data_IF_312261372883
#
_entry.id   IF_312261372883
#
_cell.length_a   1.000
_cell.length_b   1.000
_cell.length_c   1.000
_cell.angle_alpha   90.00
_cell.angle_beta   90.00
_cell.angle_gamma   90.00
#
_symmetry.space_group_name_H-M   'P 1'
#
loop_
_entity.id
_entity.type
_entity.pdbx_description
1 polymer ?
#
# COMPACT_ATOMS: atom_id res chain seq x y z
N UNK A 1 2.33 9.25 -10.12
CA UNK A 1 1.84 9.60 -8.87
C UNK A 1 2.57 10.93 -8.13
N UNK A 2 2.44 11.42 -7.17
CA UNK A 2 3.30 12.34 -6.49
C UNK A 2 3.59 11.85 -5.00
N UNK A 3 4.57 11.86 -4.39
CA UNK A 3 4.48 11.85 -2.74
C UNK A 3 4.04 13.05 -2.48
N UNK A 4 3.25 13.18 -1.96
CA UNK A 4 2.79 14.61 -0.82
C UNK A 4 2.39 14.41 0.47
N UNK A 5 2.82 13.21 0.86
CA UNK A 5 3.02 13.36 2.22
C UNK A 5 3.98 14.22 3.20
N UNK A 6 4.88 14.81 2.95
CA UNK A 6 5.02 15.75 3.81
C UNK A 6 4.36 16.78 3.95
N UNK A 7 3.72 17.41 2.42
CA UNK A 7 2.41 18.29 2.49
C UNK A 7 1.28 17.91 3.34
N UNK A 8 0.80 16.68 3.16
CA UNK A 8 -0.15 16.58 4.25
C UNK A 8 0.10 16.50 5.43
N UNK A 9 1.55 16.14 6.01
CA UNK A 9 1.99 16.39 7.02
C UNK A 9 1.76 17.70 8.18
N UNK A 10 2.41 18.53 6.94
CA UNK A 10 2.53 20.02 7.58
C UNK A 10 1.19 20.58 7.89
N UNK A 11 0.03 20.32 6.63
CA UNK A 11 -1.28 20.37 6.82
C UNK A 11 -2.13 20.44 7.60
N UNK A 12 -1.72 18.87 8.36
CA UNK A 12 -2.40 18.34 9.55
C UNK A 12 -1.65 19.29 10.70
N UNK A 13 -0.30 19.40 11.05
CA UNK A 13 0.39 19.75 12.32
C UNK A 13 -0.18 21.32 12.30
N UNK A 14 -0.16 22.24 11.00
CA UNK A 14 -0.41 24.02 11.21
C UNK A 14 -1.97 24.17 11.16
N UNK A 15 -3.07 23.59 10.90
CA UNK A 15 -4.26 23.66 10.18
C UNK A 15 -4.47 24.37 8.93
N UNK A 16 -3.67 24.66 8.09
CA UNK A 16 -3.88 25.26 6.68
C UNK A 16 -5.23 25.36 6.12
N UNK A 17 -5.43 26.86 5.93
CA UNK A 17 -6.91 27.22 5.00
C UNK A 17 -6.85 26.47 3.85
N UNK A 18 -5.87 26.54 3.37
CA UNK A 18 -5.61 25.98 1.94
C UNK A 18 -4.88 24.57 2.03
N UNK A 19 -5.61 23.70 1.34
CA UNK A 19 -5.27 22.16 1.05
C UNK A 19 -4.98 21.71 -0.52
N UNK A 20 -4.46 22.66 -1.32
CA UNK A 20 -4.21 22.15 -2.66
C UNK A 20 -3.05 21.99 -3.20
N UNK A 21 -3.14 21.46 -4.37
CA UNK A 21 -1.84 21.43 -4.95
C UNK A 21 -1.98 21.92 -6.36
N UNK A 22 -0.18 23.28 -6.77
CA UNK A 22 -0.09 23.31 -8.58
C UNK A 22 1.01 22.42 -8.99
N UNK A 23 0.41 22.38 -9.50
CA UNK A 23 1.65 21.53 -11.14
C UNK A 23 1.69 22.26 -11.89
N UNK A 24 2.75 22.44 -11.95
CA UNK A 24 3.40 23.38 -13.20
C UNK A 24 4.34 22.08 -14.23
N UNK A 25 3.78 22.62 -15.42
CA UNK A 25 4.82 21.73 -16.39
C UNK A 25 6.26 22.89 -16.88
N UNK A 26 7.40 22.92 -16.86
CA UNK A 26 8.46 23.99 -17.29
C UNK A 26 9.27 22.94 -18.02
N UNK A 27 9.15 23.49 -19.31
CA UNK A 27 10.11 23.00 -20.45
C UNK A 27 11.55 23.17 -20.37
N UNK A 28 12.66 22.17 -20.78
CA UNK A 28 13.92 22.64 -20.66
C UNK A 28 14.24 23.20 -21.08
N UNK A 29 14.37 23.27 -22.61
CA UNK A 29 14.66 24.87 -23.16
C UNK A 29 13.88 26.02 -23.21
N UNK A 30 14.69 26.91 -22.06
CA UNK A 30 14.12 28.00 -21.62
C UNK A 30 13.95 29.12 -22.55
N UNK A 31 13.15 28.86 -23.61
CA UNK A 31 13.13 29.80 -24.74
C UNK A 31 11.30 29.98 -25.08
N UNK A 32 11.26 30.90 -23.47
CA UNK A 32 9.97 32.03 -23.47
C UNK A 32 10.07 32.39 -22.50
N UNK A 33 9.50 33.93 -22.25
CA UNK A 33 8.34 34.40 -21.11
C UNK A 33 6.88 34.18 -21.72
N UNK A 34 6.57 32.62 -21.41
CA UNK A 34 4.99 32.80 -21.81
C UNK A 34 4.64 33.04 -20.24
N UNK A 35 3.10 33.89 -20.35
CA UNK A 35 2.70 34.14 -19.82
C UNK A 35 1.96 33.30 -18.70
N UNK A 36 2.52 32.96 -17.91
CA UNK A 36 2.07 32.21 -17.13
C UNK A 36 0.14 32.16 -16.80
N UNK A 37 -0.84 31.24 -17.21
CA UNK A 37 -1.81 31.19 -17.15
C UNK A 37 -2.00 29.80 -16.13
N UNK A 38 -2.23 30.06 -15.17
CA UNK A 38 -3.09 29.00 -13.67
C UNK A 38 -4.27 28.43 -14.66
N UNK A 39 -4.27 26.91 -14.79
CA UNK A 39 -5.42 26.57 -15.25
C UNK A 39 -5.78 25.34 -13.98
N UNK A 40 -7.11 25.89 -13.66
CA UNK A 40 -7.71 24.91 -12.46
C UNK A 40 -8.37 23.55 -13.09
N UNK A 41 -7.77 22.48 -12.80
CA UNK A 41 -9.20 21.28 -13.04
C UNK A 41 -10.27 21.61 -12.46
N UNK A 42 -11.12 21.39 -12.59
CA UNK A 42 -12.23 21.34 -12.33
C UNK A 42 -13.15 20.56 -13.42
N UNK A 43 -14.33 19.72 -12.63
CA UNK A 43 -15.22 18.86 -13.23
C UNK A 43 -15.99 19.67 -15.07
N UNK A 44 -16.48 19.25 -15.66
CA UNK A 44 -16.80 20.28 -17.14
C UNK A 44 -18.61 19.97 -16.42
N UNK A 45 -19.58 20.94 -16.72
CA UNK A 45 -21.03 21.14 -16.60
C UNK A 45 -21.59 19.79 -17.16
N UNK A 46 -21.18 19.20 -18.37
CA UNK A 46 -21.63 18.14 -19.17
C UNK A 46 -21.45 17.01 -18.93
N UNK A 47 -20.48 16.98 -18.31
CA UNK A 47 -19.62 15.31 -17.64
C UNK A 47 -20.53 14.82 -16.90
N UNK A 48 -20.64 13.73 -17.35
CA UNK A 48 -21.36 12.06 -16.19
C UNK A 48 -20.62 12.09 -15.17
N UNK A 49 -20.73 11.67 -13.66
CA UNK A 49 -20.64 10.98 -12.60
C UNK A 49 -19.34 10.16 -12.91
N UNK A 50 -20.05 9.15 -13.86
CA UNK A 50 -19.03 7.83 -14.16
C UNK A 50 -17.79 8.18 -14.83
N UNK A 51 -17.90 9.00 -15.84
CA UNK A 51 -16.79 9.67 -16.33
C UNK A 51 -15.78 10.51 -16.08
N UNK A 52 -16.47 11.49 -14.98
CA UNK A 52 -15.48 12.42 -14.26
C UNK A 52 -14.65 11.36 -12.99
N UNK A 53 -15.55 10.67 -11.97
CA UNK A 53 -14.73 9.40 -11.11
C UNK A 53 -13.36 8.77 -11.93
N UNK A 54 -13.56 8.81 -13.26
CA UNK A 54 -12.21 7.70 -13.86
C UNK A 54 -11.17 8.75 -13.56
N UNK A 55 -11.45 10.15 -14.24
CA UNK A 55 -10.13 11.14 -14.23
C UNK A 55 -10.01 12.35 -13.41
N UNK A 56 -10.85 12.30 -12.58
CA UNK A 56 -10.51 13.09 -11.16
C UNK A 56 -9.55 13.14 -10.48
N UNK A 57 -8.74 14.09 -10.13
CA UNK A 57 -7.41 13.82 -9.37
C UNK A 57 -7.99 13.38 -7.77
N UNK A 58 -7.18 12.67 -7.47
CA UNK A 58 -7.55 11.89 -6.06
C UNK A 58 -6.36 11.85 -5.35
N UNK A 59 -6.48 12.66 -3.86
CA UNK A 59 -5.16 12.50 -2.91
C UNK A 59 -5.79 11.16 -2.01
N UNK A 60 -4.76 10.40 -2.16
CA UNK A 60 -4.99 9.05 -1.40
C UNK A 60 -4.54 8.89 -0.71
N UNK A 61 -5.12 9.32 1.52
CA UNK A 61 -4.20 9.12 2.39
C UNK A 61 -4.25 7.79 3.07
N UNK A 62 -3.16 7.54 3.59
CA UNK A 62 -3.65 6.14 4.15
C UNK A 62 -3.12 6.79 6.50
N UNK A 63 -4.06 6.93 6.90
CA UNK A 63 -3.91 7.39 8.45
C UNK A 63 -3.52 5.74 9.01
N UNK A 64 -2.48 6.04 9.70
CA UNK A 64 -3.14 4.93 11.06
C UNK A 64 -3.58 5.07 12.46
N UNK A 65 -4.62 5.24 13.11
CA UNK A 65 -5.62 6.07 14.18
C UNK A 65 -4.54 5.79 15.32
N UNK A 66 -3.76 4.72 15.61
CA UNK A 66 -3.20 4.54 16.39
C UNK A 66 -3.95 4.03 17.55
N UNK A 67 -5.22 3.86 16.80
CA UNK A 67 -6.21 2.83 17.37
C UNK A 67 -6.06 1.47 17.13
N UNK A 68 -5.82 0.65 17.44
CA UNK A 68 -6.01 -0.78 17.17
C UNK A 68 -6.73 -1.49 18.16
N UNK A 69 -7.60 -0.43 18.75
CA UNK A 69 -8.83 -0.69 19.41
C UNK A 69 -10.10 -1.04 18.33
N UNK A 70 -10.50 -2.42 17.97
CA UNK A 70 -11.79 -2.84 17.57
C UNK A 70 -13.11 -1.97 17.95
N UNK A 71 -13.30 -0.69 17.31
CA UNK A 71 -14.68 0.00 16.74
C UNK A 71 -16.21 -0.89 17.58
N UNK A 72 -15.82 -1.94 17.54
CA UNK A 72 -16.87 -3.06 18.34
C UNK A 72 -16.42 -3.98 18.97
N UNK A 73 -16.62 -3.41 20.51
CA UNK A 73 -16.39 -4.74 21.10
C UNK A 73 -17.65 -5.44 21.07
N UNK A 74 -18.09 -6.45 20.02
CA UNK A 74 -18.77 -7.31 19.99
C UNK A 74 -19.43 -8.20 20.85
N UNK A 75 -19.90 -8.12 21.61
CA UNK A 75 -20.22 -9.33 23.30
C UNK A 75 -20.26 -10.41 22.29
N UNK A 76 -19.59 -11.32 22.81
CA UNK A 76 -19.02 -12.76 22.11
C UNK A 76 -20.03 -13.21 22.92
N UNK A 77 -21.61 -13.18 22.20
CA UNK A 77 -22.29 -14.14 22.10
C UNK A 77 -21.72 -15.82 21.68
N UNK A 78 -21.50 -16.48 23.22
CA UNK A 78 -20.96 -17.84 23.38
C UNK A 78 -20.84 -18.87 22.18
N UNK A 79 -19.75 -19.02 20.99
CA UNK A 79 -19.91 -19.40 20.18
C UNK A 79 -19.08 -21.02 21.21
N UNK A 80 -20.02 -21.46 20.80
CA UNK A 80 -19.59 -23.59 20.63
C UNK A 80 -17.84 -23.50 20.64
N UNK A 81 -17.46 -23.64 21.45
CA UNK A 81 -15.76 -24.37 21.40
C UNK A 81 -15.97 -25.03 19.72
N UNK A 82 -15.90 -24.42 19.04
CA UNK A 82 -15.67 -25.87 17.96
C UNK A 82 -13.89 -26.42 18.31
N UNK A 83 -13.46 -27.54 17.93
CA UNK A 83 -12.80 -28.10 18.17
C UNK A 83 -11.35 -27.17 17.40
N UNK A 84 -10.25 -27.12 18.49
CA UNK A 84 -9.37 -26.64 17.73
C UNK A 84 -9.06 -27.15 16.14
N UNK A 85 -9.65 -26.53 14.77
CA UNK A 85 -8.82 -27.30 13.91
C UNK A 85 -7.36 -26.47 13.66
N UNK A 86 -7.11 -27.98 13.57
CA UNK A 86 -5.36 -28.06 13.47
C UNK A 86 -4.93 -26.86 12.84
N UNK A 87 -4.02 -25.92 13.49
CA UNK A 87 -3.71 -24.44 13.25
C UNK A 87 -3.07 -24.73 12.24
N UNK A 88 -3.73 -24.44 10.70
CA UNK A 88 -3.24 -23.93 9.26
C UNK A 88 -2.04 -23.06 9.69
N UNK A 89 -0.78 -23.24 9.50
CA UNK A 89 0.38 -22.46 9.82
C UNK A 89 -0.17 -20.87 8.88
N UNK A 90 -0.33 -20.32 10.12
CA UNK A 90 -0.10 -18.77 9.66
C UNK A 90 0.74 -18.59 8.40
N UNK A 91 0.52 -17.72 7.30
CA UNK A 91 1.44 -17.67 5.93
C UNK A 91 2.50 -16.76 6.74
N UNK A 92 4.21 -17.60 6.58
CA UNK A 92 5.23 -17.06 7.22
C UNK A 92 6.24 -16.97 6.08
N UNK A 93 7.19 -16.63 6.51
CA UNK A 93 8.96 -16.45 5.93
C UNK A 93 9.19 -18.02 6.33
N UNK A 94 9.56 -19.04 5.43
CA UNK A 94 10.23 -20.03 5.59
C UNK A 94 11.77 -20.16 4.94
N UNK A 95 12.58 -20.86 6.16
CA UNK A 95 13.79 -21.17 5.60
C UNK A 95 13.82 -22.46 4.38
N UNK A 96 14.74 -21.79 3.25
CA UNK A 96 15.27 -22.36 2.15
C UNK A 96 16.46 -21.92 1.71
N UNK A 97 17.40 -22.84 1.38
CA UNK A 97 18.52 -22.77 1.42
C UNK A 97 18.61 -23.72 -0.36
N UNK A 98 18.85 -22.73 -1.04
CA UNK A 98 19.34 -23.65 -2.31
C UNK A 98 21.04 -23.90 -2.47
N UNK A 99 21.36 -24.88 -2.45
CA UNK A 99 22.86 -24.91 -3.15
C UNK A 99 23.25 -25.63 -4.65
N UNK A 100 23.99 -25.02 -4.94
CA UNK A 100 24.20 -25.04 -6.53
C UNK A 100 24.47 -26.58 -6.80
N UNK A 101 25.35 -27.18 -5.64
CA UNK A 101 25.62 -28.32 -6.97
C UNK A 101 24.61 -29.19 -6.73
N UNK A 102 23.24 -28.64 -5.50
CA UNK A 102 21.66 -30.17 -5.72
C UNK A 102 21.16 -30.07 -7.11
N UNK A 103 21.21 -28.41 -7.92
CA UNK A 103 20.69 -27.91 -9.08
C UNK A 103 21.47 -28.03 -9.42
N UNK A 104 22.50 -28.42 -9.98
CA UNK A 104 23.60 -28.55 -10.73
C UNK A 104 24.20 -27.27 -11.45
N UNK A 105 24.01 -26.24 -11.07
CA UNK A 105 24.49 -25.17 -11.79
C UNK A 105 25.92 -24.64 -11.33
N UNK A 106 26.72 -25.45 -10.42
CA UNK A 106 27.91 -25.30 -9.97
C UNK A 106 28.91 -25.06 -11.05
N UNK A 107 28.88 -25.56 -12.10
CA UNK A 107 29.34 -25.27 -13.45
C UNK A 107 29.62 -24.45 -13.83
N UNK A 108 28.42 -23.26 -13.53
CA UNK A 108 28.69 -21.88 -14.18
C UNK A 108 28.51 -20.37 -12.97
N UNK A 109 27.83 -21.07 -12.08
CA UNK A 109 28.04 -19.94 -10.52
C UNK A 109 29.19 -20.96 -9.68
N UNK A 110 30.50 -20.19 -10.34
CA UNK A 110 31.68 -20.19 -8.97
C UNK A 110 31.80 -19.84 -7.80
N UNK A 111 30.55 -18.85 -7.38
CA UNK A 111 30.59 -18.35 -6.33
C UNK A 111 29.43 -17.39 -5.87
N UNK A 112 28.80 -17.22 -4.63
CA UNK A 112 28.61 -18.45 -3.40
C UNK A 112 28.67 -19.67 -4.02
N UNK A 113 28.75 -21.09 -3.26
CA UNK A 113 28.24 -22.13 -3.08
C UNK A 113 26.64 -22.07 -3.51
N UNK A 114 26.03 -21.27 -2.77
CA UNK A 114 24.39 -21.16 -2.64
C UNK A 114 24.09 -20.02 -1.89
N UNK A 115 22.69 -20.12 -1.44
CA UNK A 115 21.98 -18.88 -1.26
C UNK A 115 20.75 -18.92 -0.27
N UNK A 116 20.25 -18.30 0.67
CA UNK A 116 18.80 -18.39 1.67
C UNK A 116 18.02 -18.06 0.51
N UNK A 117 17.17 -18.51 -0.33
CA UNK A 117 16.47 -18.00 -1.11
C UNK A 117 14.72 -17.60 -0.38
N UNK A 118 15.09 -18.44 0.45
CA UNK A 118 13.65 -18.62 1.40
C UNK A 118 12.04 -18.48 1.00
N UNK A 119 11.06 -19.29 1.46
CA UNK A 119 9.93 -18.92 0.27
C UNK A 119 8.62 -18.56 1.67
N UNK A 120 7.67 -18.06 1.21
CA UNK A 120 6.41 -17.72 1.85
C UNK A 120 5.47 -19.18 1.71
N UNK A 121 4.65 -19.69 2.48
CA UNK A 121 3.79 -20.45 2.72
C UNK A 121 3.11 -20.90 4.09
N UNK A 122 1.47 -20.81 3.88
CA UNK A 122 1.22 -21.07 4.99
C UNK A 122 -0.73 -19.91 4.55
N UNK A 123 -1.67 -19.68 5.77
CA UNK A 123 -2.56 -19.44 5.18
C UNK A 123 -2.91 -18.11 5.89
N UNK A 124 -3.52 -16.96 5.16
CA UNK A 124 -3.79 -15.75 5.64
C UNK A 124 -5.29 -15.55 5.93
N UNK A 125 -5.53 -15.65 7.24
CA UNK A 125 -6.63 -15.38 7.76
C UNK A 125 -7.71 -13.96 7.28
N UNK A 126 -8.89 -13.98 6.82
CA UNK A 126 -9.56 -12.80 6.80
C UNK A 126 -10.89 -12.56 7.98
N UNK A 127 -10.48 -11.79 8.74
CA UNK A 127 -9.71 -10.20 8.83
C UNK A 127 -8.05 -10.56 8.83
N UNK A 128 -6.92 -10.19 8.25
CA UNK A 128 -5.49 -10.10 8.58
C UNK A 128 -5.59 -9.69 10.25
N UNK A 129 -4.99 -10.44 11.34
CA UNK A 129 -5.05 -10.16 12.59
C UNK A 129 -3.62 -8.94 13.07
N UNK A 130 -3.95 -8.28 13.76
CA UNK A 130 -2.82 -7.26 13.88
C UNK A 130 -1.59 -7.45 14.29
N UNK A 131 -1.21 -8.68 14.91
CA UNK A 131 0.14 -9.30 14.71
C UNK A 131 0.68 -9.85 13.92
N UNK A 132 0.33 -9.49 12.41
CA UNK A 132 0.86 -9.86 10.65
C UNK A 132 1.08 -8.73 10.57
N UNK A 133 1.42 -7.68 10.88
CA UNK A 133 2.13 -6.51 10.78
C UNK A 133 1.65 -5.94 9.42
N UNK A 134 0.37 -6.41 8.79
CA UNK A 134 0.48 -6.38 7.59
C UNK A 134 0.20 -4.60 6.63
N UNK A 135 0.60 -4.62 6.15
CA UNK A 135 -0.01 -3.26 5.18
C UNK A 135 -0.96 -2.97 4.79
N UNK A 136 -0.93 -1.71 4.80
CA UNK A 136 -2.45 -0.83 4.49
C UNK A 136 -3.41 -1.61 2.63
N UNK A 137 -1.86 -1.63 2.14
CA UNK A 137 -2.22 -2.08 0.71
C UNK A 137 -2.19 -3.59 0.70
N UNK A 138 -1.75 -4.69 1.45
CA UNK A 138 -2.20 -6.09 1.72
C UNK A 138 -3.46 -6.30 2.25
N UNK A 139 -4.10 -4.96 3.16
CA UNK A 139 -5.76 -4.92 3.53
C UNK A 139 -6.56 -4.76 2.66
N UNK A 140 -6.68 -3.54 1.97
CA UNK A 140 -7.23 -3.33 0.70
C UNK A 140 -7.35 -4.18 -0.19
N UNK A 141 -6.04 -5.00 -0.61
CA UNK A 141 -6.21 -5.88 -1.82
C UNK A 141 -7.27 -7.31 -1.04
N UNK A 142 -7.27 -7.59 0.14
CA UNK A 142 -8.16 -8.34 0.31
C UNK A 142 -9.83 -8.28 1.04
N UNK A 143 -10.28 -7.01 0.76
CA UNK A 143 -11.26 -6.65 0.73
C UNK A 143 -11.83 -6.54 -0.50
#
# INVERSE_FOLDING_TARGET
TFDVTPAIMRWIAHGQPNLGFVVEVVHLDNASSVSKRHVRISRSLHQDDVSWSRIRPLLVTFGHDGMGRPLHKREKRQAKLKPRKRHKSNCKRHPLYVDFNDVGWNDWIVAPPGYGAFYCHGDCPFPLTDHLNSTNHAIVQTL
#
